data_IF_803950018744
#
_entry.id   IF_803950018744
#
_cell.length_a   1.000
_cell.length_b   1.000
_cell.length_c   1.000
_cell.angle_alpha   90.00
_cell.angle_beta   90.00
_cell.angle_gamma   90.00
#
_symmetry.space_group_name_H-M   'P 1'
#
loop_
_entity.id
_entity.type
_entity.pdbx_description
1 polymer ?
#
# COMPACT_ATOMS: atom_id res chain seq x y z
N UNK A 1 -28.17 -19.17 2.49
CA UNK A 1 -26.98 -19.58 2.86
C UNK A 1 -26.85 -17.73 2.35
N UNK A 2 -26.83 -17.18 0.76
CA UNK A 2 -27.23 -16.24 -0.18
C UNK A 2 -27.19 -14.76 0.70
N UNK A 3 -28.49 -14.47 1.37
CA UNK A 3 -28.95 -13.21 2.17
C UNK A 3 -28.31 -12.88 3.23
N UNK A 4 -27.47 -14.45 3.84
CA UNK A 4 -26.57 -14.02 5.36
C UNK A 4 -25.03 -13.41 4.99
N UNK A 5 -24.63 -14.14 3.94
CA UNK A 5 -23.39 -14.15 3.30
C UNK A 5 -23.50 -12.19 2.74
N UNK A 6 -24.39 -12.02 2.13
CA UNK A 6 -24.62 -10.33 1.91
C UNK A 6 -24.43 -9.29 2.89
N UNK A 7 -25.35 -9.78 3.95
CA UNK A 7 -25.47 -8.84 5.10
C UNK A 7 -24.02 -8.62 5.86
N UNK A 8 -23.60 -10.11 5.87
CA UNK A 8 -22.40 -9.54 6.35
C UNK A 8 -20.99 -9.59 5.59
N UNK A 9 -20.92 -9.48 4.27
CA UNK A 9 -20.14 -9.12 3.06
C UNK A 9 -20.31 -7.28 3.53
N UNK A 10 -21.97 -6.76 3.60
CA UNK A 10 -22.08 -5.37 3.95
C UNK A 10 -22.03 -4.64 5.17
N UNK A 11 -21.33 -5.84 6.40
CA UNK A 11 -21.51 -5.61 7.45
C UNK A 11 -19.40 -5.07 8.13
N UNK A 12 -19.39 -6.16 6.88
CA UNK A 12 -17.51 -6.55 7.56
C UNK A 12 -16.51 -5.38 6.61
N UNK A 13 -17.31 -5.37 5.24
CA UNK A 13 -16.81 -4.82 4.41
C UNK A 13 -15.13 -5.05 3.20
N UNK A 14 -15.38 -6.19 3.60
CA UNK A 14 -13.99 -7.07 3.25
C UNK A 14 -13.26 -6.51 1.82
N UNK A 15 -13.83 -5.85 0.93
CA UNK A 15 -13.80 -5.00 -0.32
C UNK A 15 -12.64 -3.45 0.06
N UNK A 16 -13.26 -3.24 1.71
CA UNK A 16 -13.13 -1.65 1.74
C UNK A 16 -11.70 -1.79 2.42
N UNK A 17 -11.04 -3.27 3.08
CA UNK A 17 -9.87 -3.78 3.24
C UNK A 17 -8.31 -2.35 2.76
N UNK A 18 -7.97 -2.30 4.17
CA UNK A 18 -6.54 -2.08 3.49
C UNK A 18 -5.88 -2.94 2.79
N UNK A 19 -4.03 -2.33 2.31
CA UNK A 19 -3.50 -3.69 1.91
C UNK A 19 -2.99 -4.38 3.13
N UNK A 20 -3.11 -6.06 2.71
CA UNK A 20 -2.35 -6.60 3.19
C UNK A 20 -3.87 -7.17 4.28
N UNK A 21 -4.96 -6.19 4.70
CA UNK A 21 -5.99 -6.81 5.12
C UNK A 21 -7.31 -7.73 4.85
N UNK A 22 -7.52 -7.70 3.35
CA UNK A 22 -8.55 -8.27 2.88
C UNK A 22 -8.54 -9.51 3.58
N UNK A 23 -7.79 -10.64 2.97
CA UNK A 23 -7.58 -11.67 3.75
C UNK A 23 -8.22 -12.06 4.70
N UNK A 24 -7.59 -11.27 5.50
CA UNK A 24 -8.36 -11.76 7.61
C UNK A 24 -9.96 -10.91 7.31
N UNK A 25 -10.64 -9.83 6.56
CA UNK A 25 -11.69 -9.89 6.39
C UNK A 25 -13.06 -10.76 6.00
N UNK A 26 -12.07 -11.09 4.68
CA UNK A 26 -12.68 -12.76 4.30
C UNK A 26 -12.79 -13.77 5.37
N UNK A 27 -11.57 -14.40 5.97
CA UNK A 27 -11.70 -14.82 7.24
C UNK A 27 -13.08 -14.39 8.36
N UNK A 28 -13.06 -13.59 8.50
CA UNK A 28 -13.98 -12.83 9.50
C UNK A 28 -15.29 -13.44 8.53
N UNK A 29 -15.61 -12.68 7.77
CA UNK A 29 -16.95 -13.37 6.72
C UNK A 29 -17.39 -14.08 7.32
N UNK A 30 -16.14 -15.39 6.64
CA UNK A 30 -16.51 -17.28 6.46
C UNK A 30 -16.73 -17.49 7.88
N UNK A 31 -16.20 -16.94 9.04
CA UNK A 31 -15.64 -17.90 10.26
C UNK A 31 -17.58 -17.26 10.30
N UNK A 32 -18.10 -16.09 10.51
CA UNK A 32 -19.86 -15.70 11.18
C UNK A 32 -20.73 -16.38 10.46
N UNK A 33 -19.76 -16.61 8.63
CA UNK A 33 -21.33 -17.49 7.65
C UNK A 33 -21.29 -19.17 8.51
N UNK A 34 -20.29 -19.73 8.84
CA UNK A 34 -19.96 -20.88 9.07
C UNK A 34 -20.19 -21.48 10.24
N UNK A 35 -20.43 -20.00 11.40
CA UNK A 35 -21.01 -19.86 12.36
C UNK A 35 -22.43 -20.17 12.06
N UNK A 36 -22.62 -19.23 12.03
CA UNK A 36 -24.65 -19.41 11.72
C UNK A 36 -25.53 -20.56 10.98
N UNK A 37 -24.71 -21.60 9.88
CA UNK A 37 -24.69 -22.35 9.03
C UNK A 37 -24.49 -23.77 9.55
N UNK A 38 -23.54 -23.82 10.79
CA UNK A 38 -23.15 -24.85 11.50
C UNK A 38 -22.11 -25.86 10.15
N UNK A 39 -21.68 -25.00 9.38
CA UNK A 39 -20.60 -25.47 8.82
C UNK A 39 -19.02 -24.79 8.45
N UNK A 40 -18.39 -25.77 8.12
CA UNK A 40 -16.77 -24.87 7.62
C UNK A 40 -16.60 -24.65 6.55
N UNK A 41 -17.34 -23.35 6.14
CA UNK A 41 -17.05 -22.66 4.87
C UNK A 41 -15.58 -21.85 4.90
N UNK A 42 -14.78 -21.77 3.91
CA UNK A 42 -13.53 -21.70 3.62
C UNK A 42 -13.90 -20.01 2.64
N UNK A 43 -12.91 -19.02 3.30
CA UNK A 43 -12.83 -17.69 2.83
C UNK A 43 -12.63 -17.81 1.62
N UNK A 44 -12.27 -18.76 0.89
CA UNK A 44 -11.99 -18.12 -0.45
C UNK A 44 -13.55 -18.54 -1.10
N UNK A 45 -14.42 -19.56 -0.78
CA UNK A 45 -15.20 -20.28 -1.44
C UNK A 45 -16.32 -18.87 -1.17
N UNK A 46 -16.53 -18.51 0.22
CA UNK A 46 -17.68 -17.51 0.81
C UNK A 46 -16.70 -16.39 -0.14
N UNK A 47 -15.73 -15.62 -0.62
CA UNK A 47 -15.62 -14.64 -1.42
C UNK A 47 -16.23 -15.45 -3.11
N UNK A 48 -15.75 -16.23 -3.70
CA UNK A 48 -15.73 -16.52 -5.08
C UNK A 48 -17.73 -16.64 -5.06
N UNK A 49 -18.13 -17.37 -4.48
CA UNK A 49 -19.70 -17.06 -4.21
C UNK A 49 -19.95 -15.45 -4.60
N UNK A 50 -19.86 -15.09 -3.49
CA UNK A 50 -20.31 -13.37 -3.72
C UNK A 50 -19.68 -13.03 -4.63
N UNK A 51 -18.88 -13.21 -5.08
CA UNK A 51 -18.46 -12.48 -6.25
C UNK A 51 -19.52 -12.64 -7.66
N UNK A 52 -19.10 -14.33 -7.61
CA UNK A 52 -20.84 -15.15 -8.38
C UNK A 52 -21.72 -14.55 -8.52
N UNK A 53 -22.12 -13.94 -7.72
CA UNK A 53 -23.63 -13.12 -7.34
C UNK A 53 -23.39 -12.10 -7.87
N UNK A 54 -22.56 -10.96 -7.79
CA UNK A 54 -22.80 -9.69 -7.99
C UNK A 54 -22.05 -9.33 -9.87
N UNK A 55 -21.60 -10.81 -10.35
CA UNK A 55 -21.69 -10.93 -11.87
C UNK A 55 -23.13 -11.30 -12.52
N UNK A 56 -23.54 -12.30 -11.71
CA UNK A 56 -25.15 -12.54 -12.40
C UNK A 56 -26.00 -11.33 -12.57
N UNK A 57 -25.62 -10.87 -11.29
CA UNK A 57 -26.55 -9.31 -10.76
C UNK A 57 -25.79 -8.69 -11.84
N UNK A 58 -25.06 -8.23 -12.25
CA UNK A 58 -24.63 -6.94 -13.43
C UNK A 58 -25.10 -7.61 -14.64
N UNK A 59 -24.80 -8.59 -15.04
CA UNK A 59 -25.33 -9.43 -16.33
C UNK A 59 -26.33 -9.34 -16.72
N UNK A 60 -27.29 -9.39 -15.31
CA UNK A 60 -28.82 -9.54 -15.73
C UNK A 60 -29.37 -8.33 -15.33
N UNK A 61 -28.82 -7.13 -14.70
CA UNK A 61 -29.12 -5.89 -14.40
C UNK A 61 -28.68 -5.43 -16.22
N UNK A 62 -27.61 -5.71 -17.12
CA UNK A 62 -26.89 -5.27 -18.10
C UNK A 62 -28.05 -5.72 -19.21
N UNK A 63 -28.58 -7.18 -19.34
CA UNK A 63 -29.44 -7.59 -19.96
C UNK A 63 -30.82 -6.82 -19.91
N UNK A 64 -31.26 -6.75 -18.76
CA UNK A 64 -33.11 -5.73 -18.57
C UNK A 64 -32.84 -4.41 -19.08
N UNK A 65 -31.52 -3.66 -19.20
CA UNK A 65 -31.39 -2.16 -19.74
C UNK A 65 -31.29 -2.14 -21.04
N UNK A 66 -30.85 -3.70 -21.57
CA UNK A 66 -30.44 -3.29 -23.26
C UNK A 66 -31.78 -4.24 -23.80
N UNK A 67 -32.86 -4.87 -22.89
CA UNK A 67 -34.41 -5.31 -23.69
C UNK A 67 -34.59 -4.09 -23.36
N UNK A 68 -34.83 -3.31 -22.73
CA UNK A 68 -35.62 -1.89 -22.09
C UNK A 68 -35.60 -0.49 -23.07
N UNK A 69 -34.61 -1.21 -24.23
CA UNK A 69 -34.55 0.08 -25.10
C UNK A 69 -35.51 -0.28 -26.41
N UNK A 70 -36.17 -1.51 -26.60
CA UNK A 70 -37.22 -1.30 -27.41
C UNK A 70 -38.58 -2.33 -27.02
N UNK A 71 -39.53 -1.49 -27.27
CA UNK A 71 -40.55 -1.61 -27.65
C UNK A 71 -41.90 -2.94 -27.18
N UNK A 72 -42.09 -2.73 -25.76
CA UNK A 72 -43.36 -3.74 -25.17
C UNK A 72 -43.76 -2.82 -23.87
N UNK A 73 -44.43 -1.97 -24.52
CA UNK A 73 -45.83 -0.85 -24.15
C UNK A 73 -47.01 -1.29 -23.98
N UNK A 74 -47.48 -3.06 -24.62
CA UNK A 74 -48.25 -3.24 -24.74
C UNK A 74 -49.16 -4.91 -23.51
N UNK A 75 -47.95 -5.05 -23.03
CA UNK A 75 -48.10 -6.81 -22.63
C UNK A 75 -47.78 -6.71 -21.04
N UNK A 76 -46.72 -5.92 -20.42
CA UNK A 76 -46.49 -5.54 -19.27
C UNK A 76 -47.60 -4.67 -18.51
N UNK A 77 -48.50 -3.92 -18.64
CA UNK A 77 -49.10 -3.50 -17.47
C UNK A 77 -50.05 -3.90 -17.03
N UNK A 78 -50.52 -4.76 -17.41
CA UNK A 78 -51.56 -5.76 -16.34
C UNK A 78 -51.11 -6.80 -15.17
N UNK A 79 -50.06 -7.11 -15.48
CA UNK A 79 -49.34 -7.84 -14.22
C UNK A 79 -47.96 -7.69 -13.48
N UNK A 80 -47.56 -6.34 -13.88
CA UNK A 80 -46.33 -6.03 -13.49
C UNK A 80 -46.51 -5.34 -12.39
N UNK A 81 -47.76 -4.42 -11.66
CA UNK A 81 -47.93 -3.97 -10.44
C UNK A 81 -47.41 -4.47 -9.27
N UNK A 82 -47.84 -5.93 -9.35
CA UNK A 82 -47.68 -6.28 -8.17
C UNK A 82 -46.21 -7.53 -8.31
N UNK A 83 -45.44 -6.92 -9.22
CA UNK A 83 -44.24 -7.66 -9.12
C UNK A 83 -42.89 -6.90 -8.98
N UNK A 84 -43.32 -5.28 -8.45
CA UNK A 84 -42.76 -4.26 -8.48
C UNK A 84 -42.58 -3.89 -7.36
N UNK A 85 -43.55 -5.13 -6.05
CA UNK A 85 -44.21 -4.56 -4.91
C UNK A 85 -42.99 -4.93 -3.81
N UNK A 86 -41.99 -5.83 -4.15
CA UNK A 86 -40.72 -6.43 -3.27
C UNK A 86 -39.87 -6.66 -3.97
N UNK A 87 -38.84 -5.65 -4.13
CA UNK A 87 -37.25 -5.87 -4.94
C UNK A 87 -36.86 -6.97 -3.76
N UNK A 88 -36.91 -8.37 -4.05
CA UNK A 88 -36.37 -9.35 -2.95
C UNK A 88 -35.17 -9.10 -2.23
N UNK A 89 -35.42 -8.94 -1.16
CA UNK A 89 -34.28 -8.30 0.02
C UNK A 89 -32.67 -8.68 -0.96
N UNK A 90 -32.60 -10.05 -1.25
CA UNK A 90 -31.32 -10.10 -2.16
C UNK A 90 -30.59 -8.84 -3.03
N UNK A 91 -31.49 -8.50 -3.74
CA UNK A 91 -31.61 -7.60 -4.80
C UNK A 91 -31.14 -6.23 -4.73
N UNK A 92 -31.98 -5.75 -3.63
CA UNK A 92 -31.78 -4.49 -2.92
C UNK A 92 -30.00 -4.46 -2.30
N UNK A 93 -29.97 -5.95 -1.86
CA UNK A 93 -28.37 -5.62 -0.87
C UNK A 93 -27.37 -5.89 -1.80
N UNK A 94 -27.86 -6.81 -3.06
CA UNK A 94 -26.33 -6.47 -4.00
C UNK A 94 -26.02 -5.09 -4.33
N UNK A 95 -27.35 -4.21 -5.23
CA UNK A 95 -27.40 -2.67 -5.46
C UNK A 95 -26.55 -1.81 -4.93
N UNK A 96 -26.93 -2.10 -3.24
CA UNK A 96 -26.53 -1.56 -2.17
C UNK A 96 -25.38 -1.70 -2.04
N UNK A 97 -24.42 -2.86 -2.10
CA UNK A 97 -23.18 -3.42 -2.07
C UNK A 97 -22.59 -3.09 -3.60
N UNK A 98 -23.22 -2.93 -5.01
CA UNK A 98 -22.26 -2.11 -5.93
C UNK A 98 -22.09 -0.63 -5.71
N UNK A 99 -22.96 -0.28 -5.04
CA UNK A 99 -23.27 1.19 -5.13
C UNK A 99 -22.36 1.54 -4.40
N UNK A 100 -22.24 1.22 -3.42
CA UNK A 100 -21.06 1.33 -2.12
C UNK A 100 -19.45 0.91 -2.36
N UNK A 101 -19.46 0.03 -3.42
CA UNK A 101 -18.27 -0.39 -4.01
C UNK A 101 -17.71 0.66 -4.69
N UNK A 102 -18.89 1.24 -5.22
CA UNK A 102 -17.88 2.24 -6.93
C UNK A 102 -17.97 3.59 -6.00
N UNK A 103 -18.47 4.14 -5.46
CA UNK A 103 -18.28 4.93 -4.34
C UNK A 103 -16.47 5.10 -3.42
N UNK A 104 -16.20 3.57 -2.80
CA UNK A 104 -15.25 3.80 -2.53
C UNK A 104 -14.18 3.78 -3.15
N UNK A 105 -14.07 3.36 -4.68
CA UNK A 105 -12.98 3.17 -5.69
C UNK A 105 -13.05 4.53 -6.24
N UNK A 106 -14.34 5.01 -6.19
CA UNK A 106 -13.54 6.59 -6.70
C UNK A 106 -13.62 7.47 -5.68
N UNK A 107 -13.43 7.36 -4.53
CA UNK A 107 -12.91 7.60 -2.91
C UNK A 107 -11.66 7.68 -3.07
N UNK A 108 -11.22 6.14 -3.36
CA UNK A 108 -10.01 5.86 -3.51
C UNK A 108 -9.31 6.64 -4.80
N UNK A 109 -9.42 6.79 -6.03
CA UNK A 109 -9.29 7.19 -7.21
C UNK A 109 -8.89 9.03 -7.15
N UNK A 110 -10.08 9.56 -6.08
CA UNK A 110 -9.71 10.91 -6.19
C UNK A 110 -8.83 11.10 -4.94
N UNK A 111 -8.75 10.58 -4.08
CA UNK A 111 -7.62 11.02 -3.17
C UNK A 111 -5.95 10.21 -3.76
N UNK A 112 -5.91 9.14 -4.29
CA UNK A 112 -4.56 9.49 -5.55
C UNK A 112 -4.58 10.30 -6.88
N UNK A 113 -5.44 10.78 -7.55
CA UNK A 113 -5.29 12.20 -8.54
C UNK A 113 -5.24 13.56 -7.54
N UNK A 114 -5.76 13.79 -6.41
CA UNK A 114 -5.28 14.53 -5.14
C UNK A 114 -3.48 14.70 -4.79
N UNK A 115 -3.49 13.66 -4.20
CA UNK A 115 -2.07 13.32 -4.20
C UNK A 115 -0.91 13.30 -5.31
N UNK A 116 -1.35 12.79 -6.49
CA UNK A 116 -0.53 13.03 -7.79
C UNK A 116 -0.52 14.33 -8.39
N UNK A 117 -1.55 15.07 -8.32
CA UNK A 117 -1.60 16.69 -8.86
C UNK A 117 -0.85 17.88 -7.23
N UNK A 118 -0.58 17.46 -6.32
CA UNK A 118 0.48 17.53 -5.13
C UNK A 118 1.67 17.45 -5.51
N UNK A 119 1.87 16.15 -6.06
CA UNK A 119 3.38 16.10 -6.61
C UNK A 119 3.92 16.80 -7.95
N UNK A 120 2.20 16.54 -8.64
CA UNK A 120 3.36 17.66 -9.94
C UNK A 120 3.50 18.75 -9.48
N UNK A 121 2.85 19.17 -8.72
CA UNK A 121 2.42 21.18 -8.59
C UNK A 121 4.03 21.29 -7.56
N UNK A 122 4.57 20.06 -6.69
CA UNK A 122 6.21 20.28 -6.03
C UNK A 122 6.67 20.53 -7.09
N UNK A 123 7.01 19.30 -8.04
CA UNK A 123 7.95 19.04 -9.21
C UNK A 123 7.95 20.17 -9.66
N UNK A 124 7.15 20.92 -10.57
CA UNK A 124 6.63 21.76 -11.39
C UNK A 124 7.50 23.24 -10.47
N UNK A 125 7.05 22.92 -9.04
CA UNK A 125 8.22 24.33 -8.55
C UNK A 125 9.35 24.58 -8.19
N UNK A 126 9.73 22.98 -7.96
CA UNK A 126 10.90 22.58 -7.99
C UNK A 126 12.36 23.03 -9.19
N UNK A 127 11.36 22.46 -10.10
CA UNK A 127 12.17 22.69 -11.62
C UNK A 127 12.20 24.52 -11.83
N UNK A 128 11.33 24.96 -11.44
CA UNK A 128 11.11 26.68 -11.63
C UNK A 128 12.04 27.17 -10.76
N UNK A 129 12.20 26.68 -9.37
CA UNK A 129 13.42 27.39 -8.34
C UNK A 129 14.48 27.00 -9.12
N UNK A 130 14.82 25.56 -9.42
CA UNK A 130 16.27 25.27 -9.96
C UNK A 130 16.66 26.10 -11.54
N UNK A 131 15.54 26.71 -12.19
CA UNK A 131 15.80 27.06 -13.41
C UNK A 131 15.91 28.88 -12.97
N UNK A 132 15.33 29.16 -12.13
CA UNK A 132 15.60 30.54 -11.61
C UNK A 132 17.25 30.57 -10.57
N UNK A 133 17.87 29.97 -9.93
CA UNK A 133 19.04 29.81 -9.43
C UNK A 133 19.85 29.80 -10.52
N UNK A 134 19.94 28.74 -11.41
CA UNK A 134 20.78 29.00 -12.47
C UNK A 134 20.83 30.58 -12.97
N UNK A 135 19.70 30.80 -13.47
CA UNK A 135 19.74 32.30 -13.92
C UNK A 135 20.38 33.00 -13.24
N UNK A 136 20.28 32.86 -12.12
CA UNK A 136 20.88 34.14 -11.48
C UNK A 136 22.59 33.74 -11.04
N UNK A 137 22.69 32.22 -10.80
CA UNK A 137 24.39 32.10 -11.12
C UNK A 137 24.93 32.52 -12.67
N UNK A 138 24.23 32.67 -13.85
CA UNK A 138 24.47 33.22 -14.81
C UNK A 138 24.85 34.40 -14.97
N UNK A 139 23.94 35.45 -14.49
CA UNK A 139 23.83 36.76 -14.22
C UNK A 139 25.01 37.15 -13.28
N UNK A 140 25.47 35.88 -12.47
CA UNK A 140 26.20 36.87 -11.44
C UNK A 140 27.86 36.92 -12.24
N UNK A 141 27.88 35.15 -13.41
CA UNK A 141 29.27 34.91 -14.08
C UNK A 141 29.62 35.60 -15.13
N UNK A 142 28.51 36.52 -15.69
CA UNK A 142 27.96 37.63 -16.24
C UNK A 142 28.84 38.90 -15.84
N UNK A 143 28.14 38.96 -14.85
CA UNK A 143 29.44 40.81 -13.90
C UNK A 143 30.25 40.55 -13.25
N UNK A 144 31.02 39.27 -13.03
CA UNK A 144 31.85 38.92 -12.51
C UNK A 144 33.27 38.59 -13.54
N UNK A 145 33.27 38.91 -14.95
CA UNK A 145 34.09 38.90 -16.03
C UNK A 145 34.77 40.28 -15.87
N UNK A 146 34.99 41.20 -14.73
CA UNK A 146 35.40 42.19 -15.03
C UNK A 146 36.44 42.74 -13.78
N UNK A 147 36.77 41.42 -13.14
CA UNK A 147 37.31 41.43 -11.56
C UNK A 147 38.64 40.61 -11.68
N UNK A 148 39.68 41.05 -11.75
CA UNK A 148 40.81 40.36 -11.68
C UNK A 148 41.11 40.16 -10.15
N UNK A 149 40.34 39.13 -9.50
CA UNK A 149 40.83 38.55 -8.59
C UNK A 149 40.45 36.25 -7.92
N UNK A 150 40.98 35.58 -9.14
CA UNK A 150 40.18 34.35 -9.20
C UNK A 150 41.29 33.16 -8.74
N UNK A 151 42.36 33.92 -8.67
CA UNK A 151 43.71 32.48 -8.17
C UNK A 151 43.46 32.02 -6.54
N UNK A 152 42.68 33.15 -5.50
CA UNK A 152 43.03 32.85 -4.29
C UNK A 152 41.52 31.92 -3.75
N UNK A 153 40.66 32.62 -4.61
CA UNK A 153 39.06 32.10 -4.47
C UNK A 153 39.12 30.98 -5.13
N UNK A 154 39.62 30.02 -5.44
CA UNK A 154 39.76 28.97 -6.53
C UNK A 154 40.50 28.14 -5.66
N UNK A 155 41.58 27.99 -5.30
CA UNK A 155 42.36 27.89 -3.84
C UNK A 155 41.75 27.44 -2.64
N UNK A 156 40.59 28.15 -2.32
CA UNK A 156 40.01 27.73 -1.16
C UNK A 156 39.21 27.17 -1.11
N UNK A 157 38.35 27.43 -2.18
CA UNK A 157 36.98 26.18 -2.58
C UNK A 157 38.12 24.95 -2.92
N UNK A 158 39.06 24.92 -3.32
CA UNK A 158 39.48 23.56 -3.35
C UNK A 158 39.83 22.66 -1.57
N UNK A 159 40.68 23.79 -1.07
CA UNK A 159 41.09 23.45 0.22
C UNK A 159 39.45 22.83 0.90
N UNK A 160 38.38 23.44 0.65
CA UNK A 160 36.95 23.40 1.68
C UNK A 160 36.87 21.96 0.66
N UNK A 161 36.73 21.21 -0.67
CA UNK A 161 36.66 20.32 -1.09
C UNK A 161 37.27 19.07 -0.74
N UNK A 162 38.59 19.16 -0.18
CA UNK A 162 39.55 18.43 0.72
C UNK A 162 39.00 17.89 1.74
N UNK A 163 39.13 19.15 2.85
CA UNK A 163 38.49 18.96 3.81
C UNK A 163 37.08 18.20 3.72
N UNK A 164 36.32 18.33 2.99
CA UNK A 164 34.70 17.60 2.84
C UNK A 164 35.21 16.35 2.16
N UNK A 165 36.14 15.90 1.24
CA UNK A 165 36.60 14.28 0.88
C UNK A 165 37.32 13.80 2.29
N UNK A 166 37.77 14.35 2.89
CA UNK A 166 38.67 14.11 4.11
C UNK A 166 38.26 13.72 5.29
N UNK A 167 36.89 14.28 5.66
CA UNK A 167 35.84 14.30 6.31
C UNK A 167 35.07 13.00 6.12
N UNK A 168 34.48 12.43 4.89
CA UNK A 168 33.83 11.52 4.25
C UNK A 168 34.78 10.25 5.00
N UNK A 169 36.20 10.35 4.71
CA UNK A 169 37.01 8.92 4.25
C UNK A 169 37.28 9.04 5.61
N UNK A 170 37.61 9.90 6.51
CA UNK A 170 38.06 9.17 8.19
C UNK A 170 36.36 9.01 8.45
N UNK A 171 35.54 9.36 8.02
CA UNK A 171 33.90 8.83 8.72
C UNK A 171 33.67 7.32 8.82
N UNK A 172 34.19 6.99 6.96
CA UNK A 172 33.80 5.74 6.64
C UNK A 172 35.25 4.75 6.95
N UNK A 173 36.37 5.13 7.31
CA UNK A 173 37.44 4.39 8.00
C UNK A 173 36.64 3.86 9.67
N UNK A 174 36.57 5.35 10.43
CA UNK A 174 35.83 4.86 11.78
C UNK A 174 35.10 3.51 11.64
N UNK A 175 33.80 4.09 10.86
CA UNK A 175 32.90 3.19 10.78
C UNK A 175 33.37 1.36 10.37
N UNK A 176 34.12 1.48 9.72
CA UNK A 176 34.80 0.28 9.31
C UNK A 176 35.35 -0.47 10.63
N UNK A 177 36.45 0.56 11.12
CA UNK A 177 37.43 0.13 12.53
C UNK A 177 36.73 -0.14 13.58
N UNK A 178 35.32 -0.03 13.77
CA UNK A 178 33.83 -0.14 14.55
C UNK A 178 33.25 -1.25 14.70
N UNK A 179 33.31 -1.79 13.08
CA UNK A 179 32.39 -2.99 12.63
C UNK A 179 33.50 -3.63 12.84
N UNK A 180 34.91 -3.89 12.71
CA UNK A 180 35.91 -4.85 13.09
C UNK A 180 36.00 -5.35 14.18
N UNK A 181 35.98 -3.94 15.11
CA UNK A 181 35.76 -3.95 16.98
C UNK A 181 34.95 -5.02 17.12
N UNK A 182 33.48 -4.62 16.80
CA UNK A 182 33.00 -5.29 17.35
C UNK A 182 32.68 -6.90 16.56
N UNK A 183 33.20 -7.29 15.62
CA UNK A 183 33.58 -8.54 15.18
C UNK A 183 34.36 -9.06 15.71
N UNK A 184 35.62 -8.52 16.70
CA UNK A 184 36.61 -9.40 17.50
C UNK A 184 35.94 -9.66 18.84
N UNK A 185 34.82 -8.46 19.28
CA UNK A 185 34.51 -8.54 20.72
C UNK A 185 33.15 -9.87 20.64
N UNK A 186 32.57 -9.88 19.25
CA UNK A 186 31.32 -11.47 19.28
C UNK A 186 32.79 -12.81 19.05
N UNK A 187 33.57 -12.69 18.28
CA UNK A 187 34.89 -13.89 18.80
C UNK A 187 34.99 -14.01 19.48
N UNK A 188 35.30 -13.00 20.79
CA UNK A 188 36.00 -13.49 22.15
C UNK A 188 34.52 -14.19 22.53
N UNK A 189 33.86 -13.34 22.72
CA UNK A 189 32.52 -13.87 23.61
C UNK A 189 32.22 -15.37 23.19
N UNK A 190 32.37 -15.83 21.94
CA UNK A 190 31.83 -17.10 21.09
C UNK A 190 33.43 -18.14 22.25
N UNK A 191 34.74 -17.29 21.80
CA UNK A 191 35.71 -18.08 22.66
C UNK A 191 35.36 -18.44 23.75
N UNK A 192 35.03 -17.76 25.09
CA UNK A 192 34.41 -17.72 26.32
C UNK A 192 33.70 -18.96 26.61
N UNK A 193 32.08 -18.47 25.62
CA UNK A 193 31.21 -19.67 25.70
C UNK A 193 31.67 -20.91 25.14
N UNK A 194 32.57 -21.74 24.19
CA UNK A 194 33.08 -22.27 23.98
C UNK A 194 34.00 -23.24 24.80
N UNK A 195 35.01 -21.85 25.94
CA UNK A 195 35.75 -22.94 26.77
C UNK A 195 34.69 -23.10 28.10
N UNK A 196 33.52 -22.41 28.50
CA UNK A 196 32.60 -22.55 29.24
C UNK A 196 31.92 -23.58 29.23
N UNK A 197 31.98 -24.02 28.38
CA UNK A 197 30.81 -25.10 27.47
C UNK A 197 31.55 -26.77 27.75
N UNK A 198 33.11 -26.73 27.29
CA UNK A 198 34.02 -27.53 27.80
C UNK A 198 34.59 -27.99 28.70
N UNK A 199 34.28 -26.57 29.74
CA UNK A 199 34.57 -26.61 31.43
C UNK A 199 33.62 -27.38 32.24
N UNK A 200 32.35 -26.80 31.71
CA UNK A 200 31.18 -27.77 31.88
C UNK A 200 30.75 -29.11 31.79
N UNK A 201 30.99 -29.40 29.87
CA UNK A 201 31.52 -30.81 30.13
C UNK A 201 32.57 -31.98 31.15
N UNK A 202 33.52 -31.23 31.46
CA UNK A 202 34.27 -32.11 32.36
C UNK A 202 33.89 -31.98 33.44
N UNK A 203 33.57 -31.18 34.33
CA UNK A 203 33.04 -30.73 35.38
C UNK A 203 31.63 -31.73 35.54
N UNK A 204 30.75 -32.28 34.58
CA UNK A 204 30.03 -33.43 34.12
C UNK A 204 30.84 -34.61 34.22
N UNK A 205 31.45 -34.68 33.52
CA UNK A 205 32.28 -36.36 33.27
C UNK A 205 32.98 -36.75 35.13
N UNK A 206 33.09 -35.39 35.86
CA UNK A 206 33.94 -35.94 37.14
C UNK A 206 32.49 -36.36 38.43
N UNK A 207 31.89 -35.87 37.98
CA UNK A 207 30.35 -36.34 38.90
C UNK A 207 29.75 -37.15 38.68
N UNK A 208 30.28 -38.06 37.44
CA UNK A 208 29.47 -39.37 37.61
C UNK A 208 30.46 -40.23 37.36
#
# INVERSE_FOLDING_TARGET
MDLALLREVLRVEPYDGEYGTLTLRWKTVAANISSCFEMDIPHHSARDHYESMLETFKSSDRAQRLWGTGNEEAILEKTVPAIQAKKPRHIQLLQDLVDRREEKDEAKKAKKEKDQKRRDSLESTGSQLCLEAEQRVAKRQRTAGTAQKKDESDSTLQDLLDFEKQKHSEDHTYRMERLEFDKEEQKIRLVQMSESAKRNDQLERLLV
#
